data_IF_509470284412
#
_entry.id   IF_509470284412
#
_cell.length_a   1.000
_cell.length_b   1.000
_cell.length_c   1.000
_cell.angle_alpha   90.00
_cell.angle_beta   90.00
_cell.angle_gamma   90.00
#
_symmetry.space_group_name_H-M   'P 1'
#
loop_
_entity.id
_entity.type
_entity.pdbx_description
1 polymer ?
#
# COMPACT_ATOMS: atom_id res chain seq x y z
N UNK A 1 9.76 15.98 -20.60
CA UNK A 1 8.56 14.60 -21.25
C UNK A 1 8.44 13.98 -20.09
N UNK A 2 7.19 14.19 -19.04
CA UNK A 2 6.90 13.15 -18.18
C UNK A 2 6.69 11.86 -19.04
N UNK A 3 7.79 10.77 -18.75
CA UNK A 3 7.42 9.82 -19.32
C UNK A 3 7.35 8.45 -17.76
N UNK A 4 6.36 7.63 -17.76
CA UNK A 4 5.45 7.30 -16.88
C UNK A 4 3.77 6.65 -17.14
N UNK A 5 3.32 6.28 -16.09
CA UNK A 5 1.59 6.25 -16.08
C UNK A 5 1.02 7.53 -16.32
N UNK A 6 1.27 8.42 -16.07
CA UNK A 6 0.96 9.76 -16.20
C UNK A 6 0.81 10.12 -17.59
N UNK A 7 1.91 9.53 -18.62
CA UNK A 7 1.90 9.50 -19.72
C UNK A 7 1.02 8.40 -20.44
N UNK A 8 0.84 7.93 -19.65
CA UNK A 8 -0.54 6.76 -20.61
C UNK A 8 -1.63 7.43 -20.32
N UNK A 9 -2.11 7.74 -19.37
CA UNK A 9 -3.20 8.37 -18.55
C UNK A 9 -3.63 9.69 -19.67
N UNK A 10 -2.76 10.25 -19.99
CA UNK A 10 -2.71 11.71 -21.19
C UNK A 10 -2.50 10.74 -22.39
N UNK A 11 -2.36 9.76 -22.73
CA UNK A 11 -1.99 9.13 -24.46
C UNK A 11 -3.36 7.99 -24.64
N UNK A 12 -4.14 7.89 -23.89
CA UNK A 12 -4.93 7.19 -23.57
C UNK A 12 -6.36 7.45 -23.31
N UNK A 13 -7.29 7.97 -23.86
CA UNK A 13 -8.54 8.48 -22.99
C UNK A 13 -9.63 7.72 -22.64
N UNK A 14 -9.86 7.73 -21.07
CA UNK A 14 -11.05 7.34 -20.16
C UNK A 14 -9.60 6.30 -19.28
N UNK A 15 -8.54 6.33 -19.76
CA UNK A 15 -7.68 5.56 -18.95
C UNK A 15 -7.42 6.11 -17.29
N UNK A 16 -7.43 6.91 -17.37
CA UNK A 16 -7.24 7.67 -15.90
C UNK A 16 -9.11 7.34 -14.64
N UNK A 17 -9.93 7.46 -15.61
CA UNK A 17 -11.47 7.29 -15.45
C UNK A 17 -11.53 5.55 -15.30
N UNK A 18 -11.24 4.85 -15.79
CA UNK A 18 -11.36 3.57 -16.05
C UNK A 18 -10.28 2.98 -14.16
N UNK A 19 -9.23 3.29 -14.24
CA UNK A 19 -8.36 3.46 -12.84
C UNK A 19 -9.41 3.52 -11.52
N UNK A 20 -9.50 4.96 -11.93
CA UNK A 20 -10.19 5.62 -10.72
C UNK A 20 -11.44 4.93 -10.03
N UNK A 21 -12.61 4.44 -11.28
CA UNK A 21 -13.82 3.58 -10.80
C UNK A 21 -13.61 2.18 -10.42
N UNK A 22 -12.17 1.41 -10.75
CA UNK A 22 -11.90 -0.08 -10.71
C UNK A 22 -11.40 0.40 -9.36
N UNK A 23 -10.28 1.04 -8.77
CA UNK A 23 -9.78 1.58 -7.24
C UNK A 23 -10.72 2.08 -6.59
N UNK A 24 -11.71 2.74 -6.73
CA UNK A 24 -12.73 3.07 -6.08
C UNK A 24 -14.01 2.03 -5.64
N UNK A 25 -14.10 1.08 -6.46
CA UNK A 25 -14.78 0.01 -6.42
C UNK A 25 -14.02 -0.90 -5.71
N UNK A 26 -13.14 -0.85 -5.57
CA UNK A 26 -12.24 -1.85 -4.84
C UNK A 26 -11.93 -1.75 -3.48
N UNK A 27 -11.94 -0.23 -3.58
CA UNK A 27 -12.15 0.64 -1.85
C UNK A 27 -12.91 0.00 -1.21
N UNK A 28 -14.04 0.34 -1.46
CA UNK A 28 -15.52 0.16 -1.10
C UNK A 28 -15.74 -1.11 -0.86
N UNK A 29 -15.16 -2.39 -1.98
CA UNK A 29 -15.04 -3.86 -1.34
C UNK A 29 -14.46 -3.83 0.29
N UNK A 30 -13.08 -3.64 0.08
CA UNK A 30 -11.91 -3.92 1.19
C UNK A 30 -12.80 -2.51 2.57
N UNK A 31 -13.51 -1.63 2.45
CA UNK A 31 -13.84 -1.11 3.14
C UNK A 31 -15.47 -2.17 4.04
N UNK A 32 -16.01 -2.69 3.27
CA UNK A 32 -16.74 -3.30 3.72
C UNK A 32 -16.88 -4.83 4.33
N UNK A 33 -15.43 -5.11 3.18
CA UNK A 33 -14.81 -6.93 4.03
C UNK A 33 -14.15 -6.20 5.81
N UNK A 34 -13.67 -5.57 5.61
CA UNK A 34 -13.32 -4.39 7.07
C UNK A 34 -14.29 -4.44 7.75
N UNK A 35 -15.75 -4.07 7.91
CA UNK A 35 -16.51 -3.45 8.66
C UNK A 35 -17.34 -5.09 8.84
N UNK A 36 -17.09 -6.01 8.06
CA UNK A 36 -17.52 -7.37 8.28
C UNK A 36 -17.06 -8.13 8.97
N UNK A 37 -15.33 -8.17 8.98
CA UNK A 37 -14.64 -8.59 10.26
C UNK A 37 -14.34 -8.32 11.28
N UNK A 38 -15.03 -6.66 11.62
CA UNK A 38 -15.56 -6.42 12.85
C UNK A 38 -16.90 -6.96 13.95
N UNK A 39 -17.38 -7.53 12.99
CA UNK A 39 -18.82 -8.37 13.73
C UNK A 39 -18.19 -9.47 13.75
N UNK A 40 -17.19 -10.18 13.00
CA UNK A 40 -16.45 -11.80 13.46
C UNK A 40 -15.93 -11.65 14.20
N UNK A 41 -15.56 -12.86 15.14
CA UNK A 41 -14.06 -13.34 16.42
C UNK A 41 -13.40 -14.40 15.85
N UNK A 42 -12.89 -13.27 14.47
CA UNK A 42 -11.94 -14.49 13.93
C UNK A 42 -10.47 -14.33 15.45
N UNK A 43 -10.25 -15.74 15.44
CA UNK A 43 -8.89 -15.48 16.36
C UNK A 43 -7.66 -14.96 15.30
N UNK A 44 -7.05 -14.07 16.20
CA UNK A 44 -5.79 -13.59 15.90
C UNK A 44 -5.09 -14.39 15.57
N UNK A 45 -4.10 -15.03 14.41
CA UNK A 45 -2.75 -15.75 14.76
C UNK A 45 -1.76 -15.51 15.24
N UNK A 46 -1.77 -16.76 16.03
CA UNK A 46 -0.86 -16.38 17.23
C UNK A 46 0.50 -16.54 17.17
N UNK A 47 1.46 -15.42 16.75
CA UNK A 47 2.55 -16.06 15.95
C UNK A 47 3.58 -15.75 14.71
N UNK A 48 4.79 -15.56 14.38
CA UNK A 48 5.21 -15.51 13.28
C UNK A 48 5.09 -14.52 11.72
N UNK A 49 4.50 -13.62 12.59
CA UNK A 49 4.22 -11.96 11.19
C UNK A 49 4.76 -11.24 10.36
N UNK A 50 6.13 -11.50 10.65
CA UNK A 50 7.31 -10.88 10.71
C UNK A 50 7.65 -11.57 9.16
N UNK A 51 8.12 -12.62 9.07
CA UNK A 51 8.14 -13.61 8.06
C UNK A 51 7.13 -13.27 6.74
N UNK A 52 6.03 -13.52 7.21
CA UNK A 52 4.92 -13.44 6.93
C UNK A 52 4.53 -12.09 5.65
N UNK A 53 4.74 -11.09 6.75
CA UNK A 53 4.69 -9.54 5.85
C UNK A 53 5.57 -9.07 5.68
N UNK A 54 6.97 -9.71 5.94
CA UNK A 54 8.13 -9.51 4.87
C UNK A 54 7.37 -9.88 3.89
N UNK A 55 6.79 -11.13 3.39
CA UNK A 55 6.77 -11.61 1.96
C UNK A 55 6.01 -11.25 1.03
N UNK A 56 4.59 -10.67 2.46
CA UNK A 56 3.38 -9.83 1.76
C UNK A 56 3.67 -8.50 1.13
N UNK A 57 4.90 -7.95 1.84
CA UNK A 57 5.36 -6.97 1.46
C UNK A 57 6.35 -6.79 0.31
N UNK A 58 7.44 -7.67 0.23
CA UNK A 58 8.87 -8.21 -0.77
C UNK A 58 7.37 -8.58 -2.22
N UNK A 59 6.70 -9.01 -1.94
CA UNK A 59 6.14 -9.60 -2.94
C UNK A 59 5.19 -8.34 -3.63
N UNK A 60 4.62 -7.70 -2.92
CA UNK A 60 3.62 -6.69 -3.42
C UNK A 60 4.19 -5.96 -4.82
N UNK A 61 3.37 -6.38 -5.67
CA UNK A 61 3.41 -5.96 -7.00
C UNK A 61 3.37 -4.37 -7.43
N UNK A 62 3.17 -4.04 -6.20
CA UNK A 62 2.56 -2.37 -6.62
C UNK A 62 3.96 -1.20 -6.19
N UNK A 63 5.04 -1.96 -5.41
CA UNK A 63 6.10 -1.22 -5.27
C UNK A 63 7.03 -1.53 -6.53
N UNK A 64 6.95 -2.70 -6.87
CA UNK A 64 7.52 -3.38 -8.53
C UNK A 64 7.17 -2.36 -9.23
N UNK A 65 5.24 -1.87 -9.41
CA UNK A 65 5.17 -1.32 -10.70
C UNK A 65 4.95 0.22 -10.40
N UNK A 66 5.32 1.01 -9.19
CA UNK A 66 5.61 1.78 -8.55
C UNK A 66 6.96 1.93 -9.44
N UNK A 67 7.94 1.61 -9.14
CA UNK A 67 9.26 1.82 -9.46
C UNK A 67 9.18 1.49 -11.06
N UNK A 68 8.61 0.40 -11.82
CA UNK A 68 8.90 0.51 -13.44
C UNK A 68 7.74 1.80 -13.93
N UNK A 69 7.14 2.75 -13.06
CA UNK A 69 6.37 3.62 -13.73
C UNK A 69 7.19 4.83 -13.67
N UNK A 70 7.74 5.10 -12.52
CA UNK A 70 8.59 6.03 -12.57
C UNK A 70 10.25 6.32 -12.61
N UNK A 71 10.63 4.84 -12.97
CA UNK A 71 12.24 4.14 -13.47
C UNK A 71 12.22 5.56 -14.90
N UNK A 72 11.57 5.23 -15.54
CA UNK A 72 12.19 5.85 -16.78
C UNK A 72 12.61 7.32 -16.65
N UNK A 73 12.24 8.33 -16.02
CA UNK A 73 12.26 9.22 -15.31
C UNK A 73 13.64 9.59 -14.74
N UNK A 74 14.01 8.99 -14.02
CA UNK A 74 15.51 8.72 -13.22
C UNK A 74 16.53 8.25 -13.67
N UNK A 75 16.47 6.97 -14.47
CA UNK A 75 17.45 6.36 -15.47
C UNK A 75 17.75 7.68 -16.58
N UNK A 76 17.28 8.29 -17.15
CA UNK A 76 17.28 9.64 -18.06
C UNK A 76 17.96 11.03 -17.78
N UNK A 77 18.51 11.07 -16.32
CA UNK A 77 19.09 12.51 -15.74
C UNK A 77 20.82 12.14 -15.33
N UNK A 78 21.24 11.21 -15.06
CA UNK A 78 22.53 11.09 -14.94
C UNK A 78 23.48 10.81 -16.05
N UNK A 79 24.49 12.37 -16.13
CA UNK A 79 25.18 12.14 -17.31
C UNK A 79 26.55 11.05 -16.70
N UNK A 80 26.39 9.79 -17.25
CA UNK A 80 27.45 9.06 -17.56
C UNK A 80 27.56 7.66 -16.53
N UNK A 81 26.42 6.98 -16.04
CA UNK A 81 26.43 5.81 -14.90
C UNK A 81 25.66 5.49 -15.43
N UNK A 82 25.55 4.05 -15.19
CA UNK A 82 25.01 2.94 -15.72
C UNK A 82 23.81 2.83 -14.83
N UNK A 83 22.56 3.23 -15.94
CA UNK A 83 20.99 3.33 -14.86
C UNK A 83 20.58 2.60 -14.01
N UNK A 84 21.07 1.12 -14.28
CA UNK A 84 20.44 0.21 -13.59
C UNK A 84 21.43 0.42 -12.09
N UNK A 85 22.67 0.70 -11.50
CA UNK A 85 23.39 0.85 -10.31
C UNK A 85 21.82 1.91 -9.83
N UNK A 86 22.01 3.29 -9.86
CA UNK A 86 20.80 4.19 -9.31
C UNK A 86 19.84 3.98 -9.13
N UNK A 87 18.76 2.58 -9.93
CA UNK A 87 17.86 2.21 -9.88
C UNK A 87 18.05 1.05 -8.60
N UNK A 88 19.10 -0.05 -8.70
CA UNK A 88 19.24 -0.66 -7.53
C UNK A 88 19.49 0.00 -6.19
N UNK A 89 20.33 1.02 -5.96
CA UNK A 89 20.40 2.27 -4.75
C UNK A 89 18.74 2.75 -4.25
N UNK A 90 18.29 3.48 -5.26
CA UNK A 90 16.97 3.99 -4.85
C UNK A 90 15.85 2.76 -4.27
N UNK A 91 15.63 2.01 -4.88
CA UNK A 91 15.26 0.82 -4.57
C UNK A 91 15.83 0.02 -2.84
N UNK A 92 16.76 -0.03 -2.99
CA UNK A 92 17.65 -0.24 -2.37
C UNK A 92 17.51 0.48 -0.51
N UNK A 93 17.45 2.01 -0.77
CA UNK A 93 16.64 3.01 0.14
C UNK A 93 15.12 2.94 0.28
N UNK A 94 14.49 2.63 -0.71
CA UNK A 94 13.03 2.44 -0.33
C UNK A 94 12.59 1.47 0.63
N UNK A 95 13.03 0.24 0.30
CA UNK A 95 13.71 -1.11 1.22
C UNK A 95 13.99 -1.21 2.30
N UNK A 96 15.02 -0.14 3.06
CA UNK A 96 15.15 0.29 3.99
C UNK A 96 14.61 1.08 4.77
N UNK A 97 13.72 2.39 4.06
CA UNK A 97 13.24 2.69 5.03
C UNK A 97 12.03 2.23 5.51
N UNK A 98 11.41 1.17 4.22
CA UNK A 98 10.14 0.59 4.79
C UNK A 98 10.07 -0.16 5.64
N UNK A 99 11.42 -0.95 5.57
CA UNK A 99 12.32 -1.82 6.84
C UNK A 99 11.91 -1.53 8.48
N UNK A 100 12.94 -0.06 8.20
CA UNK A 100 12.76 0.73 9.36
C UNK A 100 11.41 1.39 10.02
N UNK A 101 10.50 1.89 9.12
CA UNK A 101 9.46 2.50 9.98
C UNK A 101 8.18 1.25 9.76
N UNK A 102 8.42 -0.01 9.54
CA UNK A 102 7.58 -1.16 9.05
C UNK A 102 8.05 -1.48 10.97
N UNK A 103 9.13 -2.22 11.15
CA UNK A 103 9.73 -2.63 12.48
C UNK A 103 9.59 -1.38 13.59
N UNK A 104 9.80 -0.16 13.24
CA UNK A 104 9.48 0.98 14.62
C UNK A 104 7.64 0.39 14.96
N UNK A 105 7.18 0.70 13.84
CA UNK A 105 5.24 0.11 14.06
C UNK A 105 5.38 -0.64 14.62
N UNK A 106 6.09 -1.72 14.14
CA UNK A 106 6.14 -3.46 14.68
C UNK A 106 6.28 -2.93 16.43
N UNK A 107 7.35 -2.71 16.50
CA UNK A 107 7.82 -1.67 18.23
C UNK A 107 7.18 -1.47 18.94
N UNK A 108 6.10 -0.32 18.61
CA UNK A 108 5.29 0.02 19.22
C UNK A 108 3.86 -0.77 19.39
N UNK A 109 3.88 -1.32 18.64
CA UNK A 109 2.43 -2.18 18.44
C UNK A 109 2.65 -3.45 19.02
N UNK A 110 4.27 -3.81 19.92
CA UNK A 110 4.21 -4.90 20.60
C UNK A 110 4.12 -3.92 22.02
N UNK A 111 4.07 -3.01 22.31
CA UNK A 111 4.25 -2.49 23.44
C UNK A 111 2.98 -2.33 24.01
N UNK A 112 1.94 -1.85 22.81
CA UNK A 112 0.56 -1.70 22.86
C UNK A 112 -0.19 -3.12 22.83
N UNK A 113 0.26 -3.95 22.53
CA UNK A 113 -0.03 -5.41 22.39
C UNK A 113 -1.30 -5.83 23.31
N UNK A 114 -1.44 -6.01 24.66
CA UNK A 114 -2.19 -6.31 25.01
C UNK A 114 -3.37 -5.07 25.23
N UNK A 115 -3.54 -4.01 24.54
CA UNK A 115 -4.44 -3.23 24.27
C UNK A 115 -5.11 -3.79 22.82
N UNK A 116 -4.26 -3.80 22.34
CA UNK A 116 -4.85 -4.31 20.82
C UNK A 116 -5.00 -5.76 20.32
N UNK A 117 -4.85 -6.63 21.31
CA UNK A 117 -5.32 -7.92 21.35
C UNK A 117 -6.59 -7.55 22.01
N UNK A 118 -7.19 -6.86 22.49
CA UNK A 118 -8.29 -6.57 23.15
C UNK A 118 -9.71 -7.09 22.39
N UNK A 119 -10.57 -7.74 21.60
CA UNK A 119 -11.33 -7.63 21.10
C UNK A 119 -11.91 -6.65 20.44
N UNK A 120 -12.50 -5.62 21.60
CA UNK A 120 -12.97 -4.37 21.36
C UNK A 120 -12.23 -3.29 20.67
N UNK A 121 -11.11 -3.07 20.83
CA UNK A 121 -9.65 -2.35 20.10
C UNK A 121 -9.65 -3.54 18.30
N UNK A 122 -9.51 -4.04 18.32
CA UNK A 122 -9.61 -5.03 17.05
C UNK A 122 -10.57 -4.21 16.33
N UNK A 123 -11.86 -5.12 16.96
CA UNK A 123 -13.11 -4.18 16.03
C UNK A 123 -13.30 -2.59 15.69
N UNK A 124 -12.94 -1.95 16.79
CA UNK A 124 -12.79 -0.30 16.29
C UNK A 124 -12.01 -0.28 15.48
N UNK A 125 -10.75 -0.97 15.62
CA UNK A 125 -9.61 -0.77 14.43
C UNK A 125 -10.44 -0.99 12.81
N UNK A 126 -10.68 -1.56 12.79
CA UNK A 126 -11.69 -2.55 11.85
C UNK A 126 -12.99 -1.45 11.32
N UNK A 127 -13.54 -1.44 12.41
CA UNK A 127 -14.78 0.16 11.96
C UNK A 127 -14.38 1.45 11.18
N UNK A 128 -12.87 1.72 12.04
CA UNK A 128 -12.37 3.00 11.76
C UNK A 128 -11.76 2.89 10.06
N UNK A 129 -10.58 1.78 10.11
CA UNK A 129 -10.25 1.05 8.77
C UNK A 129 -11.52 1.29 7.55
N UNK A 130 -12.55 0.49 7.90
CA UNK A 130 -13.51 0.16 7.02
C UNK A 130 -14.08 1.87 6.88
N UNK A 131 -14.25 2.32 7.54
CA UNK A 131 -15.43 3.86 7.57
C UNK A 131 -14.33 5.05 6.43
N UNK A 132 -13.07 4.65 6.93
CA UNK A 132 -11.96 5.61 6.27
C UNK A 132 -11.98 4.83 4.56
N UNK A 133 -11.96 3.53 4.35
CA UNK A 133 -11.85 3.05 3.00
C UNK A 133 -13.07 3.41 2.34
N UNK A 134 -13.99 3.40 3.24
CA UNK A 134 -15.50 3.93 1.95
C UNK A 134 -15.63 5.02 2.27
N UNK A 135 -15.70 5.82 2.92
CA UNK A 135 -15.34 7.66 2.68
C UNK A 135 -14.18 7.65 1.59
N UNK A 136 -13.55 7.50 1.50
CA UNK A 136 -11.96 6.93 0.46
C UNK A 136 -12.85 6.58 -0.95
N UNK A 137 -13.33 5.36 -0.90
CA UNK A 137 -13.76 5.23 -2.31
C UNK A 137 -14.62 5.52 -2.48
N UNK A 138 -16.07 6.04 -2.24
CA UNK A 138 -17.03 6.73 -2.55
C UNK A 138 -16.72 8.55 -2.93
N UNK A 139 -15.38 8.84 -2.58
CA UNK A 139 -14.77 10.79 -3.23
C UNK A 139 -14.40 10.09 -4.52
N UNK A 140 -13.41 9.13 -4.41
CA UNK A 140 -13.19 8.70 -5.92
C UNK A 140 -14.01 8.52 -6.94
N UNK A 141 -15.05 7.72 -6.53
CA UNK A 141 -16.18 7.64 -7.54
C UNK A 141 -17.24 8.68 -7.61
N UNK A 142 -17.12 9.83 -6.92
CA UNK A 142 -18.17 10.33 -7.04
C UNK A 142 -17.13 12.14 -7.39
N UNK A 143 -15.67 12.30 -7.14
CA UNK A 143 -15.00 13.28 -7.36
C UNK A 143 -14.63 13.22 -9.01
#
# INVERSE_FOLDING_TARGET
>A
VAVGVAAIYRAVPGAERAVQLVGGVFLLYLGVDALRSAESDRPSPAGGGVREGFLVNALNPQVALFFLAFLPGFAAGGAGGDGGTSIAVLGATYAALTALYLGGVAVVADGAADVLRSERTGRWLDRVAGGILLLIGAWVLTG
#
